data_IF_156345459570
#
_entry.id   IF_156345459570
#
_cell.length_a   1.000
_cell.length_b   1.000
_cell.length_c   1.000
_cell.angle_alpha   90.00
_cell.angle_beta   90.00
_cell.angle_gamma   90.00
#
_symmetry.space_group_name_H-M   'P 1'
#
loop_
_entity.id
_entity.type
_entity.pdbx_description
1 polymer ?
#
# COMPACT_ATOMS: atom_id res chain seq x y z
N UNK A 1 -6.07 -72.14 -66.98
CA UNK A 1 -6.07 -71.34 -67.49
C UNK A 1 -4.91 -70.24 -66.79
N UNK A 2 -4.15 -71.12 -65.66
CA UNK A 2 -3.49 -70.02 -64.88
C UNK A 2 -2.27 -70.61 -65.01
N UNK A 3 -1.24 -71.58 -65.24
CA UNK A 3 0.09 -72.82 -65.74
C UNK A 3 0.69 -71.70 -66.77
N UNK A 4 -0.19 -71.58 -67.90
CA UNK A 4 0.26 -70.75 -69.15
C UNK A 4 1.40 -69.25 -69.08
N UNK A 5 0.49 -69.00 -67.89
CA UNK A 5 1.32 -67.39 -67.72
C UNK A 5 2.62 -67.68 -66.98
N UNK A 6 3.11 -68.58 -65.91
CA UNK A 6 3.83 -69.05 -65.15
C UNK A 6 4.89 -69.09 -66.20
N UNK A 7 5.42 -70.23 -66.81
CA UNK A 7 6.11 -70.25 -67.49
C UNK A 7 7.05 -69.34 -68.87
N UNK A 8 6.21 -68.46 -68.86
CA UNK A 8 6.47 -67.08 -70.16
C UNK A 8 7.22 -66.48 -69.13
N UNK A 9 7.60 -66.66 -67.70
CA UNK A 9 8.04 -65.18 -67.06
C UNK A 9 9.54 -65.53 -66.29
N UNK A 10 9.76 -67.10 -66.56
CA UNK A 10 10.77 -67.73 -66.14
C UNK A 10 12.03 -68.08 -67.52
N UNK A 11 11.81 -67.19 -68.63
CA UNK A 11 12.43 -67.52 -69.36
C UNK A 11 12.69 -68.54 -70.56
N UNK A 12 11.55 -69.89 -70.07
CA UNK A 12 11.61 -71.28 -70.45
C UNK A 12 11.06 -71.23 -72.13
N UNK A 13 11.71 -71.06 -72.65
CA UNK A 13 11.40 -71.57 -74.30
C UNK A 13 11.94 -72.68 -74.12
N UNK A 14 10.64 -73.76 -74.24
CA UNK A 14 10.86 -75.35 -74.55
C UNK A 14 11.88 -75.55 -75.97
N UNK A 15 12.35 -76.24 -75.96
CA UNK A 15 13.50 -76.97 -77.18
C UNK A 15 12.09 -77.40 -78.07
N UNK A 16 11.77 -76.75 -78.93
CA UNK A 16 11.75 -77.84 -80.54
C UNK A 16 12.99 -78.28 -81.06
N UNK A 17 13.31 -79.46 -80.62
CA UNK A 17 14.04 -80.22 -81.52
C UNK A 17 13.03 -79.98 -83.02
N UNK A 18 13.34 -79.83 -83.87
CA UNK A 18 13.11 -80.50 -85.53
C UNK A 18 13.61 -79.00 -86.65
N UNK A 19 14.58 -79.01 -86.70
CA UNK A 19 15.18 -78.24 -88.37
C UNK A 19 16.89 -79.18 -88.51
N UNK A 20 16.12 -80.54 -89.22
CA UNK A 20 17.42 -80.70 -90.13
C UNK A 20 18.28 -79.60 -90.37
N UNK A 21 19.52 -80.03 -90.87
CA UNK A 21 20.70 -79.23 -91.33
C UNK A 21 20.16 -78.48 -91.74
N UNK A 22 20.29 -77.22 -91.94
CA UNK A 22 19.66 -75.98 -92.83
C UNK A 22 20.76 -75.97 -94.12
N UNK A 23 20.33 -77.05 -95.49
CA UNK A 23 21.29 -76.31 -96.44
C UNK A 23 21.40 -75.42 -96.71
N UNK A 24 20.66 -73.82 -96.08
CA UNK A 24 20.40 -72.51 -96.36
C UNK A 24 21.25 -71.95 -95.62
N UNK A 25 22.35 -72.35 -94.66
CA UNK A 25 23.34 -71.96 -93.86
C UNK A 25 24.90 -72.06 -94.24
N UNK A 26 24.44 -73.39 -95.61
CA UNK A 26 26.15 -73.04 -96.14
C UNK A 26 26.77 -72.04 -96.53
N UNK A 27 26.05 -70.98 -97.15
CA UNK A 27 26.35 -70.19 -97.60
C UNK A 27 26.46 -68.94 -96.90
N UNK A 28 25.97 -68.61 -95.71
CA UNK A 28 26.35 -67.68 -94.59
C UNK A 28 27.87 -68.20 -93.99
N UNK A 29 27.30 -69.06 -93.79
CA UNK A 29 28.58 -69.63 -93.29
C UNK A 29 30.04 -70.30 -94.32
N UNK A 30 29.69 -70.34 -95.61
CA UNK A 30 30.90 -69.83 -95.86
C UNK A 30 31.20 -68.74 -96.43
N UNK A 31 30.29 -67.54 -96.41
CA UNK A 31 31.02 -66.17 -96.46
C UNK A 31 31.83 -65.97 -95.62
N UNK A 32 31.46 -66.21 -93.84
CA UNK A 32 31.74 -66.32 -92.69
C UNK A 32 33.22 -67.04 -92.69
N UNK A 33 33.48 -68.19 -93.19
CA UNK A 33 34.61 -68.81 -93.24
C UNK A 33 35.68 -68.25 -94.52
N UNK A 34 35.21 -67.40 -95.24
CA UNK A 34 35.41 -66.89 -96.74
C UNK A 34 36.26 -65.60 -95.94
N UNK A 35 35.27 -64.95 -95.24
CA UNK A 35 35.42 -63.56 -94.38
C UNK A 35 37.26 -63.98 -93.57
N UNK A 36 36.83 -64.78 -93.01
CA UNK A 36 37.58 -65.58 -91.94
C UNK A 36 39.20 -66.25 -92.56
N UNK A 37 38.93 -66.72 -93.82
CA UNK A 37 39.81 -67.48 -94.79
C UNK A 37 40.55 -65.98 -95.58
N UNK A 38 40.14 -64.92 -95.54
CA UNK A 38 40.67 -63.86 -95.93
C UNK A 38 41.41 -62.98 -95.11
N UNK A 39 40.85 -63.23 -93.82
CA UNK A 39 41.43 -62.41 -92.60
C UNK A 39 42.93 -63.38 -92.57
N UNK A 40 42.44 -64.60 -92.12
CA UNK A 40 43.60 -65.59 -92.56
C UNK A 40 44.70 -65.47 -92.92
N UNK A 41 44.14 -65.33 -94.48
CA UNK A 41 45.04 -65.09 -95.88
C UNK A 41 46.36 -63.65 -96.02
N UNK A 42 45.07 -62.64 -95.10
CA UNK A 42 45.84 -61.45 -94.88
C UNK A 42 46.86 -61.33 -93.43
N UNK A 43 46.50 -62.23 -92.58
CA UNK A 43 47.83 -62.59 -91.79
C UNK A 43 48.76 -62.97 -91.79
N UNK A 44 48.85 -64.17 -92.91
CA UNK A 44 49.51 -65.06 -93.34
C UNK A 44 50.45 -64.20 -94.23
N UNK A 45 50.22 -63.20 -95.28
CA UNK A 45 50.95 -62.78 -95.82
C UNK A 45 52.42 -61.72 -95.14
N UNK A 46 51.71 -61.99 -93.79
CA UNK A 46 53.36 -60.74 -93.14
C UNK A 46 54.55 -61.35 -93.46
N UNK A 47 54.70 -63.24 -93.42
CA UNK A 47 55.97 -63.83 -93.72
C UNK A 47 56.66 -63.60 -94.96
N UNK A 48 55.78 -62.37 -96.00
CA UNK A 48 55.92 -62.38 -97.48
C UNK A 48 56.81 -60.82 -97.79
N UNK A 49 56.42 -59.86 -96.58
CA UNK A 49 56.80 -58.80 -96.89
C UNK A 49 58.16 -58.46 -96.81
N UNK A 50 58.48 -57.25 -97.58
CA UNK A 50 60.17 -56.71 -97.20
C UNK A 50 60.38 -56.12 -95.96
N UNK A 51 61.30 -55.84 -95.46
CA UNK A 51 61.39 -54.84 -94.27
C UNK A 51 60.80 -53.20 -94.52
N UNK A 52 60.54 -52.97 -95.22
CA UNK A 52 59.95 -51.47 -95.29
C UNK A 52 59.10 -51.57 -95.20
N UNK A 53 58.18 -52.63 -95.91
CA UNK A 53 56.59 -52.70 -95.96
C UNK A 53 55.94 -53.37 -94.61
N UNK A 54 56.22 -53.69 -94.49
CA UNK A 54 56.52 -54.01 -92.74
C UNK A 54 56.49 -53.34 -91.53
N UNK A 55 57.34 -52.36 -91.92
CA UNK A 55 57.80 -51.16 -91.47
C UNK A 55 56.63 -50.00 -91.62
N UNK A 56 55.90 -50.29 -92.62
CA UNK A 56 54.61 -49.06 -93.07
C UNK A 56 53.78 -49.79 -92.27
N UNK A 57 53.64 -51.22 -92.35
CA UNK A 57 52.17 -51.28 -92.00
C UNK A 57 52.61 -51.35 -90.34
N UNK A 58 53.39 -51.21 -89.68
CA UNK A 58 53.74 -51.01 -88.74
C UNK A 58 53.17 -49.71 -87.86
N UNK A 59 53.67 -48.96 -88.90
CA UNK A 59 53.37 -47.62 -88.63
C UNK A 59 52.27 -47.22 -88.30
N UNK A 60 51.48 -47.14 -89.55
CA UNK A 60 50.11 -47.52 -90.02
C UNK A 60 48.89 -48.05 -89.35
N UNK A 61 49.58 -49.09 -88.49
CA UNK A 61 48.77 -49.66 -87.61
C UNK A 61 48.81 -49.13 -86.14
N UNK A 62 50.16 -48.44 -85.84
CA UNK A 62 50.20 -47.93 -84.57
C UNK A 62 49.63 -46.37 -84.30
N UNK A 63 49.69 -46.02 -85.75
CA UNK A 63 48.99 -44.26 -86.19
C UNK A 63 47.28 -44.31 -86.04
N UNK A 64 47.02 -45.74 -86.47
CA UNK A 64 45.51 -45.88 -86.80
C UNK A 64 44.89 -46.57 -85.18
N UNK A 65 45.73 -47.10 -84.29
CA UNK A 65 45.74 -47.02 -82.73
C UNK A 65 45.64 -45.95 -81.99
N UNK A 66 46.90 -45.15 -82.15
CA UNK A 66 47.00 -43.61 -81.56
C UNK A 66 45.53 -42.72 -82.12
N UNK A 67 44.98 -42.89 -83.25
CA UNK A 67 43.79 -42.12 -83.37
C UNK A 67 42.96 -42.85 -82.86
N UNK A 68 42.61 -43.89 -82.53
CA UNK A 68 41.34 -44.23 -81.68
C UNK A 68 41.42 -44.25 -80.74
N UNK A 69 42.63 -44.18 -80.11
CA UNK A 69 42.62 -43.64 -78.55
C UNK A 69 42.63 -42.02 -78.28
N UNK A 70 42.91 -41.49 -78.82
CA UNK A 70 42.89 -40.07 -79.15
C UNK A 70 41.71 -40.01 -79.59
N UNK A 71 40.47 -40.21 -80.13
CA UNK A 71 38.76 -39.97 -80.30
C UNK A 71 38.46 -41.30 -79.06
N UNK A 72 38.76 -41.84 -78.27
CA UNK A 72 38.17 -42.00 -77.32
C UNK A 72 38.51 -41.01 -76.10
N UNK A 73 39.62 -40.66 -75.88
CA UNK A 73 39.96 -39.77 -74.85
C UNK A 73 39.12 -38.60 -75.06
N UNK A 74 39.09 -37.98 -76.49
CA UNK A 74 38.08 -37.15 -77.29
C UNK A 74 36.76 -37.03 -76.56
N UNK A 75 36.06 -38.24 -76.04
CA UNK A 75 34.53 -38.96 -75.85
C UNK A 75 34.22 -39.00 -74.95
N UNK A 76 35.56 -39.18 -73.85
CA UNK A 76 35.86 -39.21 -72.42
C UNK A 76 35.74 -37.91 -71.95
N UNK A 77 36.51 -37.35 -72.25
CA UNK A 77 36.81 -35.74 -72.06
C UNK A 77 34.76 -35.02 -72.06
N UNK A 78 34.85 -34.90 -73.15
CA UNK A 78 33.52 -34.25 -73.62
C UNK A 78 32.61 -34.96 -72.94
N UNK A 79 32.15 -36.34 -72.37
CA UNK A 79 31.28 -36.84 -71.63
C UNK A 79 32.00 -36.11 -69.73
N UNK A 80 32.94 -36.33 -69.49
CA UNK A 80 33.34 -35.58 -68.34
C UNK A 80 32.80 -34.36 -68.25
N UNK A 81 33.05 -33.19 -69.43
CA UNK A 81 32.85 -31.74 -69.19
C UNK A 81 31.21 -31.65 -68.97
N UNK A 82 30.55 -33.09 -69.68
CA UNK A 82 29.41 -32.71 -69.74
C UNK A 82 28.52 -32.99 -68.34
N UNK A 83 29.32 -33.91 -67.48
CA UNK A 83 28.54 -34.42 -66.67
C UNK A 83 29.02 -33.34 -65.11
N UNK A 84 30.40 -32.30 -65.27
CA UNK A 84 30.88 -31.73 -64.37
C UNK A 84 29.61 -30.50 -64.94
N UNK A 85 29.15 -29.63 -65.79
CA UNK A 85 28.44 -28.95 -66.54
C UNK A 85 26.84 -29.24 -65.72
N UNK A 86 26.46 -30.34 -65.32
CA UNK A 86 25.13 -30.64 -65.62
C UNK A 86 25.36 -30.92 -63.62
N UNK A 87 26.11 -31.40 -63.23
CA UNK A 87 26.37 -31.57 -61.77
C UNK A 87 26.86 -30.14 -61.45
N UNK A 88 27.35 -28.82 -61.80
CA UNK A 88 27.27 -27.66 -61.53
C UNK A 88 26.35 -27.05 -61.26
N UNK A 89 25.22 -26.75 -62.47
CA UNK A 89 24.23 -26.28 -62.12
C UNK A 89 22.93 -27.01 -61.46
N UNK A 90 23.00 -28.26 -61.22
CA UNK A 90 21.87 -28.86 -60.43
C UNK A 90 22.15 -28.39 -58.96
N UNK A 91 23.68 -28.42 -58.99
CA UNK A 91 24.11 -28.06 -57.53
C UNK A 91 23.40 -26.53 -57.47
N UNK A 92 23.64 -25.68 -58.01
CA UNK A 92 23.25 -24.20 -58.23
C UNK A 92 22.46 -24.09 -57.49
N UNK A 93 21.38 -24.87 -58.54
CA UNK A 93 20.10 -24.90 -58.40
C UNK A 93 19.31 -25.06 -57.01
N UNK A 94 19.53 -26.33 -56.64
CA UNK A 94 19.64 -26.51 -55.45
C UNK A 94 20.01 -26.06 -54.09
N UNK A 95 21.23 -25.52 -54.22
CA UNK A 95 21.59 -24.33 -53.30
C UNK A 95 20.94 -23.17 -53.08
N UNK A 96 20.40 -22.51 -54.50
CA UNK A 96 19.33 -21.47 -54.79
C UNK A 96 17.86 -21.89 -53.85
N UNK A 97 17.53 -22.27 -54.42
CA UNK A 97 15.92 -23.35 -53.60
C UNK A 97 16.14 -23.62 -51.63
N UNK A 98 17.25 -24.01 -51.75
CA UNK A 98 17.62 -24.10 -50.15
C UNK A 98 17.61 -23.14 -49.67
N UNK A 99 18.32 -21.98 -50.19
CA UNK A 99 18.62 -20.29 -49.87
C UNK A 99 17.27 -19.68 -50.00
N UNK A 100 16.67 -19.98 -51.40
CA UNK A 100 15.19 -19.62 -51.12
C UNK A 100 13.87 -19.91 -50.07
N UNK A 101 14.13 -21.14 -49.70
CA UNK A 101 13.59 -21.67 -48.35
C UNK A 101 13.85 -21.29 -47.37
N UNK A 102 15.19 -21.06 -46.85
CA UNK A 102 15.91 -20.44 -45.62
C UNK A 102 14.96 -19.11 -45.83
N UNK A 103 15.15 -18.34 -46.46
CA UNK A 103 14.36 -17.07 -46.51
C UNK A 103 13.06 -16.57 -46.40
N UNK A 104 12.42 -18.06 -46.70
CA UNK A 104 11.23 -17.81 -46.73
C UNK A 104 10.66 -18.32 -45.18
N UNK A 105 11.37 -19.02 -44.89
CA UNK A 105 11.41 -19.68 -43.04
C UNK A 105 11.92 -18.98 -42.01
N UNK A 106 12.59 -17.62 -42.41
CA UNK A 106 12.97 -16.53 -41.56
C UNK A 106 12.02 -15.36 -42.04
N UNK A 107 11.56 -15.20 -43.20
CA UNK A 107 10.84 -14.14 -43.34
C UNK A 107 9.62 -14.10 -42.29
N UNK A 108 8.95 -15.74 -42.51
CA UNK A 108 7.86 -16.00 -41.82
C UNK A 108 7.93 -16.09 -40.14
N UNK A 109 9.05 -16.26 -39.92
CA UNK A 109 9.22 -15.94 -38.41
C UNK A 109 9.71 -15.21 -37.56
N UNK A 110 10.07 -14.03 -38.49
CA UNK A 110 9.82 -12.48 -38.45
C UNK A 110 8.78 -11.81 -38.47
N UNK A 111 7.77 -12.12 -38.93
CA UNK A 111 6.29 -12.02 -39.09
C UNK A 111 5.41 -12.11 -37.98
N UNK A 112 5.90 -13.38 -37.39
CA UNK A 112 5.37 -13.79 -35.93
C UNK A 112 6.24 -12.95 -35.08
N UNK A 113 7.37 -12.82 -35.24
CA UNK A 113 8.32 -12.52 -33.76
C UNK A 113 7.38 -11.23 -33.60
N UNK A 114 7.20 -9.92 -34.57
CA UNK A 114 6.62 -8.62 -35.02
C UNK A 114 5.18 -8.80 -34.27
N UNK A 115 4.48 -10.00 -34.69
CA UNK A 115 3.02 -9.93 -34.54
C UNK A 115 3.00 -9.98 -32.62
N UNK A 116 4.00 -10.89 -31.99
CA UNK A 116 4.05 -10.93 -30.44
C UNK A 116 4.53 -9.90 -30.29
N UNK A 117 5.14 -9.52 -30.09
CA UNK A 117 5.78 -8.39 -29.82
C UNK A 117 5.16 -6.66 -29.58
N UNK A 118 4.74 -6.56 -31.19
CA UNK A 118 3.38 -5.24 -31.05
C UNK A 118 2.30 -5.73 -30.26
N UNK A 119 1.38 -7.08 -30.05
CA UNK A 119 0.54 -7.22 -29.24
C UNK A 119 1.13 -7.24 -27.34
N UNK A 120 2.24 -7.88 -27.18
CA UNK A 120 2.57 -7.37 -25.92
C UNK A 120 3.09 -6.22 -25.54
N UNK A 121 3.17 -5.49 -26.54
CA UNK A 121 3.42 -3.76 -26.38
C UNK A 121 2.16 -3.10 -26.22
N UNK A 122 0.76 -3.67 -26.99
CA UNK A 122 -0.25 -3.19 -27.08
C UNK A 122 -0.87 -3.18 -25.46
N UNK A 123 -1.14 -4.82 -25.02
CA UNK A 123 -0.87 -5.01 -23.73
C UNK A 123 -0.45 -4.54 -22.08
N UNK A 124 1.15 -3.82 -22.52
CA UNK A 124 1.76 -3.57 -21.60
C UNK A 124 0.91 -1.76 -21.84
N UNK A 125 0.73 -1.24 -22.83
CA UNK A 125 -0.02 -0.14 -22.68
C UNK A 125 -1.03 0.22 -22.14
N UNK A 126 -2.09 -1.12 -22.47
CA UNK A 126 -3.40 -1.11 -21.08
C UNK A 126 -2.99 -1.73 -20.33
N UNK A 127 -2.15 -2.13 -19.87
CA UNK A 127 -1.92 -2.15 -18.40
C UNK A 127 -1.55 -0.71 -17.61
N UNK A 128 -0.95 -0.45 -18.40
CA UNK A 128 -0.09 1.24 -18.03
C UNK A 128 -1.53 2.17 -17.57
N UNK A 129 -2.15 1.87 -18.90
CA UNK A 129 -3.34 3.70 -18.54
C UNK A 129 -4.42 2.61 -17.54
N UNK A 130 -4.62 1.50 -17.38
CA UNK A 130 -5.17 0.93 -16.52
C UNK A 130 -4.90 0.99 -15.26
N UNK A 131 -3.40 1.12 -14.82
CA UNK A 131 -2.55 1.25 -14.14
C UNK A 131 -3.14 2.97 -13.37
N UNK A 132 -2.92 3.63 -14.64
CA UNK A 132 -3.06 5.35 -14.53
C UNK A 132 -4.53 5.61 -13.96
N UNK A 133 -5.39 4.88 -14.58
CA UNK A 133 -6.61 5.36 -14.17
C UNK A 133 -7.28 4.79 -12.55
N UNK A 134 -6.51 3.88 -12.32
CA UNK A 134 -6.51 3.27 -10.59
C UNK A 134 -5.60 4.35 -9.94
N UNK A 135 -4.84 4.31 -10.52
CA UNK A 135 -4.21 5.82 -9.79
C UNK A 135 -4.83 7.30 -9.07
N UNK A 136 -5.31 7.55 -10.40
CA UNK A 136 -6.16 8.67 -10.25
C UNK A 136 -7.58 8.40 -9.39
N UNK A 137 -7.82 7.53 -9.70
CA UNK A 137 -9.11 7.11 -8.68
C UNK A 137 -8.70 7.22 -7.16
N UNK A 138 -8.02 6.60 -7.31
CA UNK A 138 -7.41 6.49 -5.75
C UNK A 138 -6.68 7.56 -4.95
N UNK A 139 -6.28 8.72 -5.95
CA UNK A 139 -6.21 10.12 -5.15
C UNK A 139 -7.03 11.05 -5.50
N UNK A 140 -8.25 10.69 -6.33
CA UNK A 140 -9.35 11.61 -6.34
C UNK A 140 -9.86 11.04 -5.09
N UNK A 141 -10.46 10.23 -4.74
CA UNK A 141 -10.95 9.46 -3.43
C UNK A 141 -10.39 9.97 -2.14
N UNK A 142 -9.16 9.83 -2.13
CA UNK A 142 -8.24 10.37 -0.77
C UNK A 142 -8.28 11.50 -0.65
N UNK A 143 -8.18 12.22 -1.96
CA UNK A 143 -8.68 13.72 -1.49
C UNK A 143 -10.13 14.49 -1.04
N UNK A 144 -10.96 13.35 -1.68
CA UNK A 144 -12.51 14.09 -1.19
C UNK A 144 -12.53 13.60 0.46
N UNK A 145 -12.13 12.22 0.34
CA UNK A 145 -12.37 12.12 2.24
C UNK A 145 -11.53 12.72 2.77
N UNK A 146 -9.99 13.30 2.68
CA UNK A 146 -9.43 14.15 3.54
C UNK A 146 -9.93 15.58 3.33
N UNK A 147 -10.71 16.05 2.47
CA UNK A 147 -11.54 17.44 2.28
C UNK A 147 -13.04 17.23 3.14
N UNK A 148 -13.50 15.93 3.45
CA UNK A 148 -14.57 15.68 4.11
C UNK A 148 -14.57 15.85 5.55
N UNK A 149 -13.14 14.59 6.42
CA UNK A 149 -12.57 14.71 7.43
C UNK A 149 -12.18 16.27 7.90
N UNK A 150 -11.72 17.18 7.21
CA UNK A 150 -11.18 17.87 7.36
C UNK A 150 -12.41 19.36 7.50
N UNK A 151 -13.36 19.16 6.60
CA UNK A 151 -14.84 19.67 7.01
C UNK A 151 -15.60 19.39 8.27
N UNK A 152 -15.70 17.69 8.80
CA UNK A 152 -16.09 17.15 9.95
C UNK A 152 -15.12 17.88 11.34
N UNK A 153 -13.95 17.80 11.18
CA UNK A 153 -13.62 18.07 12.39
C UNK A 153 -13.30 19.92 12.53
N UNK A 154 -13.62 20.71 11.64
CA UNK A 154 -14.23 22.07 11.48
C UNK A 154 -15.09 22.27 12.28
N UNK A 155 -16.07 21.74 11.77
CA UNK A 155 -17.43 21.59 12.42
C UNK A 155 -17.84 21.16 14.29
N UNK A 156 -16.50 19.88 14.42
CA UNK A 156 -16.41 19.61 15.28
C UNK A 156 -15.76 20.69 16.78
N UNK A 157 -14.39 21.03 15.83
CA UNK A 157 -14.33 22.42 16.66
C UNK A 157 -14.36 23.62 16.44
N UNK A 158 -15.63 23.64 15.59
CA UNK A 158 -17.15 24.76 16.21
C UNK A 158 -17.70 24.45 17.18
N UNK A 159 -18.15 22.96 17.56
CA UNK A 159 -19.24 22.68 18.50
C UNK A 159 -18.63 23.02 19.32
N UNK A 160 -17.18 22.22 20.12
CA UNK A 160 -16.51 22.33 20.87
C UNK A 160 -16.50 23.88 21.60
N UNK A 161 -15.86 24.67 20.58
CA UNK A 161 -15.68 26.03 20.94
C UNK A 161 -16.76 26.69 21.40
N UNK A 162 -17.68 26.53 21.38
CA UNK A 162 -19.45 26.75 21.44
C UNK A 162 -20.21 25.97 22.46
N UNK A 163 -19.81 25.45 22.82
CA UNK A 163 -20.26 24.55 24.10
C UNK A 163 -19.12 24.95 25.29
N UNK A 164 -18.10 24.85 24.69
CA UNK A 164 -16.88 25.78 25.84
C UNK A 164 -17.95 26.93 26.38
N UNK A 165 -17.94 27.95 25.21
CA UNK A 165 -18.23 28.99 25.66
C UNK A 165 -19.77 29.29 25.91
N UNK A 166 -20.52 28.32 26.22
CA UNK A 166 -21.62 28.16 27.04
C UNK A 166 -21.49 27.90 27.80
N UNK A 167 -20.79 27.14 28.28
CA UNK A 167 -20.20 26.43 29.75
C UNK A 167 -19.37 27.54 31.01
N UNK A 168 -18.60 28.94 30.13
CA UNK A 168 -18.05 29.46 30.72
C UNK A 168 -19.26 30.71 31.15
N UNK A 169 -20.43 30.83 30.17
CA UNK A 169 -21.37 31.62 30.78
C UNK A 169 -22.29 31.19 31.88
N UNK A 170 -22.65 29.85 32.19
CA UNK A 170 -23.39 29.71 32.62
C UNK A 170 -22.48 29.39 33.64
N UNK A 171 -21.48 28.81 34.23
CA UNK A 171 -20.67 29.31 35.32
C UNK A 171 -19.85 30.18 35.77
N UNK A 172 -20.10 31.62 35.12
CA UNK A 172 -20.31 32.87 35.39
C UNK A 172 -21.77 33.68 36.18
N UNK A 173 -22.53 32.85 35.32
CA UNK A 173 -24.06 32.87 35.77
C UNK A 173 -24.34 32.18 37.42
N UNK A 174 -24.06 31.28 37.30
CA UNK A 174 -24.24 30.29 39.28
C UNK A 174 -22.93 31.03 39.95
N UNK A 175 -21.20 31.63 39.47
CA UNK A 175 -20.68 32.19 40.64
C UNK A 175 -21.43 33.30 40.73
N UNK A 176 -22.14 34.05 40.31
CA UNK A 176 -22.68 35.40 40.26
C UNK A 176 -23.58 35.55 41.22
N UNK A 177 -24.63 34.07 41.02
CA UNK A 177 -25.58 33.86 41.97
C UNK A 177 -24.62 33.73 43.44
N UNK A 178 -23.99 32.71 43.27
CA UNK A 178 -23.40 32.04 44.83
C UNK A 178 -22.74 33.18 45.39
N UNK A 179 -22.25 34.12 44.64
CA UNK A 179 -21.41 35.64 45.73
C UNK A 179 -22.70 36.23 46.09
N UNK A 180 -24.27 36.55 45.33
CA UNK A 180 -24.52 37.41 45.57
C UNK A 180 -25.71 36.45 47.26
N UNK A 181 -25.70 35.10 47.12
CA UNK A 181 -26.06 34.84 47.86
C UNK A 181 -25.15 34.37 49.45
N UNK A 182 -23.61 34.49 49.14
CA UNK A 182 -23.06 34.49 50.18
C UNK A 182 -22.87 35.93 50.58
N UNK A 183 -23.39 37.02 50.36
CA UNK A 183 -23.25 38.58 50.73
C UNK A 183 -24.60 38.53 51.41
N UNK A 184 -25.69 38.03 51.19
CA UNK A 184 -27.14 38.04 51.74
C UNK A 184 -26.65 37.37 52.93
N UNK A 185 -26.31 36.28 52.90
CA UNK A 185 -25.81 35.31 54.20
C UNK A 185 -25.35 35.83 54.60
N UNK A 186 -23.95 36.81 54.55
CA UNK A 186 -23.08 37.39 55.56
C UNK A 186 -23.77 38.66 56.44
N UNK A 187 -24.54 39.29 55.39
CA UNK A 187 -25.48 40.05 55.90
C UNK A 187 -26.58 39.61 57.22
N UNK A 188 -27.20 38.83 56.83
CA UNK A 188 -27.89 38.17 57.60
C UNK A 188 -27.29 37.53 59.01
N UNK A 189 -26.08 37.18 58.92
CA UNK A 189 -25.14 36.59 59.80
C UNK A 189 -24.90 37.86 60.74
N UNK A 190 -24.29 38.92 60.18
CA UNK A 190 -23.95 40.26 60.77
C UNK A 190 -24.79 41.09 61.47
N UNK A 191 -26.59 40.89 60.80
CA UNK A 191 -27.63 41.10 61.64
C UNK A 191 -28.32 40.88 62.68
N UNK A 192 -27.89 39.09 62.58
CA UNK A 192 -28.15 38.20 63.86
C UNK A 192 -27.29 38.40 64.81
N UNK A 193 -25.59 38.54 64.70
CA UNK A 193 -24.68 38.86 65.65
C UNK A 193 -25.13 40.17 66.13
N UNK A 194 -25.46 41.34 65.55
CA UNK A 194 -25.43 42.40 66.33
C UNK A 194 -26.63 42.55 67.35
N UNK A 195 -27.65 41.60 66.56
CA UNK A 195 -29.04 41.52 67.21
C UNK A 195 -28.49 40.66 68.94
N UNK A 196 -27.97 39.70 68.54
CA UNK A 196 -27.76 38.95 69.73
C UNK A 196 -26.64 40.18 70.78
N UNK A 197 -25.86 40.51 70.04
CA UNK A 197 -25.07 41.84 71.08
C UNK A 197 -25.74 42.89 72.12
N UNK A 198 -26.72 43.19 71.07
CA UNK A 198 -27.57 44.06 71.54
C UNK A 198 -28.70 43.90 72.73
N UNK A 199 -28.98 42.08 72.66
CA UNK A 199 -29.92 41.68 73.96
C UNK A 199 -28.82 41.18 74.54
N UNK A 200 -27.35 40.96 74.57
CA UNK A 200 -26.41 40.89 75.91
C UNK A 200 -25.85 42.42 76.39
N UNK A 201 -26.04 43.31 75.58
CA UNK A 201 -26.27 44.34 76.18
C UNK A 201 -27.24 45.23 77.30
N UNK A 202 -28.13 44.42 76.97
CA UNK A 202 -30.28 44.72 77.57
C UNK A 202 -29.37 43.99 78.62
N UNK A 203 -29.28 42.43 78.87
CA UNK A 203 -29.10 41.71 79.32
C UNK A 203 -28.43 42.29 80.63
N UNK A 204 -27.12 42.22 80.77
CA UNK A 204 -26.54 43.18 81.25
C UNK A 204 -26.95 44.48 81.95
N UNK A 205 -27.34 45.05 81.70
CA UNK A 205 -27.51 46.62 82.20
C UNK A 205 -29.39 45.80 83.18
N UNK A 206 -29.96 44.83 82.69
CA UNK A 206 -30.73 44.67 83.42
C UNK A 206 -30.15 43.97 84.95
N UNK A 207 -29.41 43.23 84.81
CA UNK A 207 -28.43 42.35 85.27
C UNK A 207 -27.60 43.35 86.81
N UNK A 208 -27.31 44.73 86.10
CA UNK A 208 -26.65 45.71 86.51
C UNK A 208 -27.92 46.70 87.78
N UNK A 209 -29.02 46.88 86.61
CA UNK A 209 -30.31 47.39 87.94
C UNK A 209 -30.60 46.61 89.09
N UNK A 210 -30.61 45.11 88.49
CA UNK A 210 -30.78 44.20 89.61
C UNK A 210 -29.94 44.50 90.84
N UNK A 211 -28.52 44.47 90.46
CA UNK A 211 -27.92 44.40 91.65
C UNK A 211 -27.56 45.81 91.87
N UNK A 212 -27.72 47.08 91.98
CA UNK A 212 -28.08 48.20 92.24
C UNK A 212 -29.56 48.07 92.88
N UNK A 213 -30.24 47.29 92.90
CA UNK A 213 -31.42 46.94 93.35
C UNK A 213 -31.69 46.07 94.97
N UNK A 214 -30.86 45.18 94.57
CA UNK A 214 -30.40 44.40 95.81
C UNK A 214 -29.33 45.07 96.65
N UNK A 215 -28.25 46.18 96.12
CA UNK A 215 -27.50 46.69 96.61
C UNK A 215 -28.24 48.08 97.82
N UNK A 216 -28.88 48.29 97.14
CA UNK A 216 -29.99 48.94 97.87
C UNK A 216 -30.64 48.59 98.81
N UNK A 217 -31.07 47.71 98.29
CA UNK A 217 -32.29 46.46 99.72
C UNK A 217 -31.32 46.33 100.64
N UNK A 218 -29.80 45.54 100.84
CA UNK A 218 -28.76 45.47 101.38
C UNK A 218 -29.08 46.74 102.21
N UNK A 219 -28.71 47.74 101.80
CA UNK A 219 -28.43 49.51 102.58
C UNK A 219 -29.61 49.23 103.17
N UNK A 220 -30.81 49.28 102.60
CA UNK A 220 -32.34 49.64 103.63
C UNK A 220 -32.52 48.07 104.45
N UNK A 221 -31.79 47.13 104.49
CA UNK A 221 -31.79 46.16 105.51
C UNK A 221 -31.00 46.85 107.06
N UNK A 222 -29.65 46.60 106.46
CA UNK A 222 -28.58 47.34 107.26
C UNK A 222 -29.38 48.77 107.99
N UNK A 223 -30.14 49.84 107.67
CA UNK A 223 -30.70 51.06 108.28
C UNK A 223 -31.65 50.21 109.14
N UNK A 224 -32.13 49.79 108.60
CA UNK A 224 -33.21 48.90 109.62
C UNK A 224 -33.14 47.90 110.67
N UNK A 225 -31.69 47.77 110.82
CA UNK A 225 -31.03 47.07 112.21
C UNK A 225 -30.70 47.43 113.15
N UNK A 226 -30.78 47.22 114.57
CA UNK A 226 -30.13 47.66 115.43
C UNK A 226 -28.37 47.42 115.56
N UNK A 227 -27.56 47.48 117.16
CA UNK A 227 -26.13 47.37 116.96
C UNK A 227 -25.77 46.07 117.22
N UNK A 228 -27.07 44.90 117.50
CA UNK A 228 -27.01 43.59 118.23
C UNK A 228 -27.87 42.75 116.86
N UNK A 229 -27.80 43.63 115.45
CA UNK A 229 -28.31 42.46 114.61
C UNK A 229 -30.17 41.91 114.67
N UNK A 230 -30.74 43.05 115.53
CA UNK A 230 -32.07 42.74 115.37
C UNK A 230 -33.22 43.90 114.69
N UNK A 231 -34.11 43.79 114.62
CA UNK A 231 -34.96 44.25 113.67
C UNK A 231 -35.47 46.14 114.28
N UNK A 232 -35.10 46.66 114.11
CA UNK A 232 -36.00 48.27 114.85
C UNK A 232 -37.39 48.47 114.21
N UNK A 233 -37.83 47.58 113.93
CA UNK A 233 -39.58 47.61 113.84
C UNK A 233 -40.18 46.48 113.42
N UNK A 234 -41.49 46.33 113.84
CA UNK A 234 -42.11 45.51 113.61
C UNK A 234 -42.40 44.81 112.05
N UNK A 235 -42.15 45.82 111.03
CA UNK A 235 -42.61 45.41 109.74
C UNK A 235 -41.08 46.37 108.87
N UNK A 236 -40.64 45.55 107.86
CA UNK A 236 -40.04 45.97 106.73
C UNK A 236 -40.68 47.48 106.22
N UNK A 237 -39.80 48.18 106.39
CA UNK A 237 -39.98 49.77 105.51
C UNK A 237 -39.19 49.83 104.65
N UNK A 238 -39.21 49.84 103.33
CA UNK A 238 -38.38 50.25 101.97
C UNK A 238 -38.36 51.87 102.22
N UNK A 239 -36.83 51.57 101.94
CA UNK A 239 -36.31 52.92 101.61
C UNK A 239 -35.86 53.73 103.27
N UNK A 240 -36.39 53.13 104.06
CA UNK A 240 -35.63 53.67 105.86
C UNK A 240 -34.79 53.80 105.26
N UNK A 241 -33.17 53.35 104.59
CA UNK A 241 -32.03 53.92 104.59
C UNK A 241 -31.78 55.21 104.29
N UNK A 242 -33.02 55.70 102.78
CA UNK A 242 -32.39 56.80 102.22
C UNK A 242 -33.14 57.96 103.11
N UNK A 243 -34.09 57.51 103.88
CA UNK A 243 -35.14 58.50 104.74
C UNK A 243 -34.21 58.79 105.87
N UNK A 244 -33.34 58.13 106.67
CA UNK A 244 -32.44 58.09 107.80
C UNK A 244 -31.09 58.83 107.23
N UNK A 245 -30.50 58.72 105.98
CA UNK A 245 -29.57 59.34 105.64
C UNK A 245 -30.17 60.95 105.01
N UNK A 246 -31.24 61.13 104.62
CA UNK A 246 -31.88 62.38 104.20
C UNK A 246 -32.43 63.04 105.53
N UNK A 247 -32.60 62.12 106.30
CA UNK A 247 -32.65 62.91 108.11
C UNK A 247 -31.22 63.38 108.55
N UNK A 248 -30.52 62.35 107.95
CA UNK A 248 -28.73 62.74 109.11
C UNK A 248 -28.62 64.12 108.04
N UNK A 249 -28.69 64.11 106.53
CA UNK A 249 -28.30 65.07 106.37
C UNK A 249 -28.71 66.40 106.43
N UNK A 250 -30.12 66.31 106.53
CA UNK A 250 -31.08 67.55 107.20
C UNK A 250 -30.70 67.75 108.35
N UNK A 251 -30.42 66.56 109.50
CA UNK A 251 -30.10 67.38 110.74
C UNK A 251 -28.39 68.25 111.01
N UNK A 252 -27.28 67.96 109.61
CA UNK A 252 -26.14 68.63 110.03
C UNK A 252 -26.54 69.69 108.80
N UNK A 253 -27.62 70.11 108.28
CA UNK A 253 -27.74 70.88 107.52
C UNK A 253 -28.17 72.23 108.49
N UNK A 254 -28.92 71.32 109.50
CA UNK A 254 -29.67 72.18 110.75
C UNK A 254 -28.62 72.47 111.43
N UNK A 255 -28.29 71.67 111.89
CA UNK A 255 -26.73 72.22 112.61
C UNK A 255 -25.79 73.54 112.21
N UNK A 256 -25.21 72.87 110.97
CA UNK A 256 -24.34 74.12 110.35
C UNK A 256 -25.17 75.44 110.19
N UNK A 257 -26.53 75.43 110.02
CA UNK A 257 -27.55 76.79 109.87
C UNK A 257 -27.57 77.10 111.43
N UNK A 258 -27.36 76.49 112.35
CA UNK A 258 -27.53 77.01 114.04
C UNK A 258 -26.47 77.68 113.95
N UNK A 259 -25.00 77.14 113.97
CA UNK A 259 -23.98 77.45 113.87
C UNK A 259 -23.61 79.40 113.34
N UNK A 260 -24.09 79.53 112.25
CA UNK A 260 -24.22 80.48 111.56
C UNK A 260 -25.45 81.43 111.95
N UNK A 261 -26.09 81.05 112.40
CA UNK A 261 -26.95 82.10 113.05
C UNK A 261 -26.54 82.51 114.50
N UNK A 262 -26.02 81.62 114.77
CA UNK A 262 -24.97 81.88 116.24
C UNK A 262 -23.71 83.15 116.34
N UNK A 263 -23.02 83.19 115.15
CA UNK A 263 -21.89 83.74 114.73
C UNK A 263 -22.36 85.20 114.01
N UNK A 264 -23.47 85.27 113.79
CA UNK A 264 -24.22 86.88 113.44
C UNK A 264 -24.82 87.63 114.44
N UNK A 265 -24.91 87.32 115.83
CA UNK A 265 -25.05 87.94 116.91
C UNK A 265 -24.10 88.01 118.19
N UNK A 266 -23.13 88.29 117.58
CA UNK A 266 -21.89 88.92 118.69
C UNK A 266 -21.27 90.11 118.28
N UNK A 267 -21.83 91.29 117.65
CA UNK A 267 -21.22 92.22 117.90
C UNK A 267 -20.69 92.74 119.23
#
# INVERSE_FOLDING_TARGET
MAEKKLLSWVGFKGEEEGKSAPAQNALERIRELENQLNDLRSRRDITGLSREEFEILATETAMTMIKSAQQREARANAAAQKIINETSRNTKEKLEAAEAKAKSILSSAESRGRRYISAAEDDAADLVITAEAKADEILNKSSREASALSAAAKRDAQKLVNDASKNIVDYRSWLSSAISEAERLHRTQNASLNAAESAIQESRQKLKHAFDRLSQLQDDIYANLDSENRPTNKTFVVGAGKKAAAAAVRKQKAINKKNTASKKKKK
#
